data_IF_508206243981
#
_entry.id   IF_508206243981
#
_cell.length_a   1.000
_cell.length_b   1.000
_cell.length_c   1.000
_cell.angle_alpha   90.00
_cell.angle_beta   90.00
_cell.angle_gamma   90.00
#
_symmetry.space_group_name_H-M   'P 1'
#
loop_
_entity.id
_entity.type
_entity.pdbx_description
1 polymer ?
#
# COMPACT_ATOMS: atom_id res chain seq x y z
N UNK A 1 -9.37 7.89 -14.30
CA UNK A 1 -7.79 7.69 -13.29
C UNK A 1 -6.58 7.29 -13.85
N UNK A 2 -5.62 7.65 -13.65
CA UNK A 2 -4.36 6.71 -13.63
C UNK A 2 -3.36 7.09 -12.25
N UNK A 3 -2.81 5.44 -12.22
CA UNK A 3 -1.70 5.82 -11.06
C UNK A 3 -0.62 6.60 -11.71
N UNK A 4 0.39 6.93 -10.83
CA UNK A 4 1.57 7.97 -11.09
C UNK A 4 2.73 7.24 -11.31
N UNK A 5 2.41 5.82 -10.77
CA UNK A 5 3.53 4.67 -10.45
C UNK A 5 2.80 3.25 -10.54
N UNK A 6 3.32 1.89 -11.35
CA UNK A 6 3.07 1.39 -11.46
C UNK A 6 3.71 0.30 -10.66
N UNK A 7 5.22 0.04 -11.05
CA UNK A 7 6.46 -0.57 -10.39
C UNK A 7 6.44 -0.49 -8.92
N UNK A 8 6.79 -1.08 -7.81
CA UNK A 8 6.84 -1.36 -6.75
C UNK A 8 8.87 -0.46 -6.31
N UNK A 9 8.82 0.21 -5.75
CA UNK A 9 9.87 1.09 -5.67
C UNK A 9 11.38 -0.09 -4.76
N UNK A 10 12.21 0.03 -4.91
CA UNK A 10 13.60 -0.36 -4.56
C UNK A 10 13.57 -0.79 -3.45
N UNK A 11 13.10 0.13 -2.35
CA UNK A 11 13.56 0.01 -0.80
C UNK A 11 11.93 -0.07 -0.38
N UNK A 12 11.20 -0.83 -0.79
CA UNK A 12 9.87 -0.76 -0.12
C UNK A 12 10.10 -1.87 0.64
N UNK A 13 9.44 -1.25 1.89
CA UNK A 13 9.21 -2.50 3.31
C UNK A 13 8.23 -3.84 3.23
N UNK A 14 7.19 -3.35 2.57
CA UNK A 14 6.70 -4.29 1.72
C UNK A 14 6.97 -5.50 1.07
N UNK A 15 8.46 -5.87 0.39
CA UNK A 15 9.37 -6.57 -0.21
C UNK A 15 10.39 -7.50 1.36
N UNK A 16 10.21 -8.55 1.25
CA UNK A 16 10.83 -9.45 2.31
C UNK A 16 12.50 -9.05 2.17
N UNK A 17 13.19 -8.63 1.47
CA UNK A 17 14.35 -8.53 1.14
C UNK A 17 15.11 -7.20 1.27
N UNK A 18 14.36 -6.03 2.04
CA UNK A 18 14.56 -4.91 2.50
C UNK A 18 13.92 -4.64 3.94
N UNK A 19 14.52 -3.58 4.64
CA UNK A 19 14.19 -3.00 6.02
C UNK A 19 13.78 -1.77 5.75
N UNK A 20 13.35 -0.81 6.81
CA UNK A 20 13.40 0.40 6.82
C UNK A 20 14.62 0.73 7.63
N UNK A 21 15.52 0.71 7.96
CA UNK A 21 17.15 1.27 8.40
C UNK A 21 17.60 2.41 6.84
N UNK A 22 16.92 1.94 5.36
CA UNK A 22 17.28 2.50 4.05
C UNK A 22 16.24 3.87 4.15
N UNK A 23 15.37 4.02 4.66
CA UNK A 23 14.65 4.97 4.15
C UNK A 23 14.91 6.38 5.08
N UNK A 24 15.15 7.30 4.33
CA UNK A 24 15.43 8.42 4.46
C UNK A 24 14.29 9.33 5.67
N UNK A 25 14.62 9.27 6.90
CA UNK A 25 13.81 10.28 7.87
C UNK A 25 12.81 8.98 8.40
N UNK A 26 13.18 8.06 8.31
CA UNK A 26 11.93 7.12 8.46
C UNK A 26 11.80 7.45 10.50
N UNK A 27 10.21 7.66 10.55
CA UNK A 27 9.93 7.66 11.89
C UNK A 27 9.13 6.28 12.02
N UNK A 28 9.04 5.82 13.38
CA UNK A 28 8.31 4.42 13.60
C UNK A 28 6.86 4.79 13.71
N UNK A 29 6.74 6.30 14.55
CA UNK A 29 5.45 6.73 14.82
C UNK A 29 4.45 6.78 13.45
N UNK A 30 5.23 7.71 12.94
CA UNK A 30 4.92 7.56 11.40
C UNK A 30 4.42 6.71 10.46
N UNK A 31 5.15 5.69 10.66
CA UNK A 31 4.86 4.03 9.95
C UNK A 31 3.49 3.58 10.97
N UNK A 32 3.41 3.65 12.18
CA UNK A 32 2.45 3.28 13.15
C UNK A 32 1.23 3.65 12.69
N UNK A 33 1.36 5.50 12.56
CA UNK A 33 0.33 5.92 11.37
C UNK A 33 -0.47 5.28 10.33
N UNK A 34 -0.07 4.16 9.81
CA UNK A 34 0.10 3.93 8.37
C UNK A 34 -1.20 2.86 8.81
N UNK A 35 -1.55 2.26 10.06
CA UNK A 35 -2.27 1.18 9.99
C UNK A 35 -3.91 1.85 9.94
N UNK A 36 -3.96 2.97 9.64
CA UNK A 36 -5.29 3.70 9.33
C UNK A 36 -5.86 3.38 7.83
N UNK A 37 -4.44 2.74 6.86
CA UNK A 37 -4.74 2.60 5.47
C UNK A 37 -4.92 1.09 5.20
N UNK A 38 -4.76 0.49 6.51
CA UNK A 38 -4.99 -1.37 6.18
C UNK A 38 -6.51 -1.92 6.71
N UNK A 39 -7.46 -2.55 5.66
CA UNK A 39 -8.03 -2.78 5.80
C UNK A 39 -8.65 -3.81 7.15
N UNK A 40 -9.68 -3.55 8.00
CA UNK A 40 -10.15 -4.62 9.08
C UNK A 40 -10.82 -5.88 8.58
N UNK A 41 -10.90 -6.52 9.44
CA UNK A 41 -11.57 -8.34 9.13
C UNK A 41 -13.18 -8.24 8.33
N UNK A 42 -13.33 -6.75 8.16
CA UNK A 42 -14.75 -6.57 7.56
C UNK A 42 -14.62 -5.83 6.48
N UNK A 43 -13.26 -5.81 5.76
CA UNK A 43 -12.99 -4.99 4.49
C UNK A 43 -13.32 -3.90 4.53
N UNK A 44 -13.61 -3.21 5.60
CA UNK A 44 -14.47 -1.87 5.62
C UNK A 44 -15.13 -1.65 4.36
N UNK A 45 -16.08 -2.63 4.62
CA UNK A 45 -17.67 -2.46 2.85
C UNK A 45 -18.29 -1.07 3.51
N UNK A 46 -18.31 -0.81 4.31
CA UNK A 46 -19.46 0.64 4.51
C UNK A 46 -18.60 1.79 4.52
N UNK A 47 -17.11 1.90 3.65
CA UNK A 47 -16.95 2.86 3.73
C UNK A 47 -16.53 3.29 2.17
N UNK A 48 -17.24 2.21 1.42
CA UNK A 48 -17.59 2.56 0.06
C UNK A 48 -17.54 4.03 -0.31
N UNK A 49 -18.16 4.76 0.31
CA UNK A 49 -18.31 6.23 -0.58
C UNK A 49 -17.84 7.10 0.45
N UNK A 50 -16.98 7.00 1.39
CA UNK A 50 -16.17 7.71 1.99
C UNK A 50 -14.64 8.41 1.37
N UNK A 51 -14.11 9.34 1.33
CA UNK A 51 -12.47 9.64 2.03
C UNK A 51 -11.69 8.29 1.94
N UNK A 52 -11.18 7.64 1.25
CA UNK A 52 -10.20 6.51 1.49
C UNK A 52 -8.89 7.61 1.68
N UNK A 53 -8.39 6.51 3.54
CA UNK A 53 -6.92 6.72 3.41
C UNK A 53 -6.55 5.64 2.88
N UNK A 54 -4.88 6.37 2.20
CA UNK A 54 -3.83 5.63 1.12
C UNK A 54 -2.61 5.90 1.26
N UNK A 55 -1.52 4.94 1.40
CA UNK A 55 -0.28 4.80 1.78
C UNK A 55 0.33 5.45 0.71
N UNK A 56 1.49 6.15 0.91
CA UNK A 56 1.82 6.70 -0.39
C UNK A 56 3.73 6.31 -0.33
N UNK A 57 4.19 6.01 -1.32
CA UNK A 57 5.42 5.75 -1.58
C UNK A 57 6.32 6.84 -0.99
N UNK A 58 7.18 6.65 -0.41
CA UNK A 58 8.26 7.13 0.51
C UNK A 58 9.51 8.03 -0.67
N UNK A 59 9.56 7.48 -1.70
CA UNK A 59 10.20 8.08 -2.91
C UNK A 59 9.36 8.60 -4.13
N UNK A 60 8.29 8.78 -4.24
CA UNK A 60 6.97 9.35 -4.82
C UNK A 60 6.15 10.08 -3.93
N UNK A 61 5.78 11.02 -2.98
CA UNK A 61 4.74 11.25 -1.96
C UNK A 61 3.49 11.02 -2.82
N UNK A 62 3.53 11.57 -4.26
CA UNK A 62 2.15 12.22 -4.93
C UNK A 62 1.72 10.81 -5.27
N UNK A 63 2.38 9.65 -5.55
CA UNK A 63 1.84 8.04 -5.74
C UNK A 63 1.35 7.47 -4.43
N UNK A 64 0.77 6.45 -4.80
CA UNK A 64 0.40 5.19 -3.91
C UNK A 64 1.39 4.29 -3.87
N UNK A 65 1.49 3.85 -2.27
CA UNK A 65 2.58 2.70 -2.29
C UNK A 65 2.02 1.60 -3.05
N UNK A 66 3.08 0.80 -4.42
CA UNK A 66 2.65 -0.37 -4.68
C UNK A 66 2.25 -1.44 -3.84
N UNK A 67 3.30 -2.11 -3.07
CA UNK A 67 3.41 -2.75 -1.85
C UNK A 67 2.24 -2.79 -1.09
N UNK A 68 1.66 -1.98 -0.75
CA UNK A 68 0.02 -1.91 -0.02
C UNK A 68 -0.58 -1.69 -0.83
N UNK A 69 -0.92 -1.17 -2.60
CA UNK A 69 -1.38 -1.55 -3.38
C UNK A 69 -1.90 -3.13 -3.54
N UNK A 70 -0.47 -4.07 -3.32
CA UNK A 70 -0.44 -5.27 -4.22
C UNK A 70 -1.29 -6.49 -2.49
N UNK A 71 -0.94 -5.55 -1.31
CA UNK A 71 -1.42 -6.19 -0.04
C UNK A 71 -2.63 -5.96 0.12
N UNK A 72 -3.00 -4.49 -0.03
CA UNK A 72 -4.69 -4.59 0.25
C UNK A 72 -5.84 -4.83 -0.88
N UNK A 73 -5.25 -5.28 -2.46
CA UNK A 73 -6.31 -5.53 -2.95
C UNK A 73 -5.93 -7.18 -2.92
N UNK A 74 -5.28 -7.64 -2.45
CA UNK A 74 -4.94 -9.06 -2.68
C UNK A 74 -5.84 -9.56 -0.87
N UNK A 75 -5.41 -10.71 -0.60
CA UNK A 75 -6.64 -11.37 0.78
C UNK A 75 -6.18 -11.09 1.94
N UNK A 76 -7.51 -10.27 1.98
CA UNK A 76 -7.77 -9.19 3.30
C UNK A 76 -8.44 -7.75 2.87
N UNK A 77 -8.76 -7.45 2.12
CA UNK A 77 -9.92 -7.18 1.03
C UNK A 77 -10.55 -5.90 1.36
N UNK A 78 -9.18 -4.56 1.28
CA UNK A 78 -10.16 -2.89 1.44
C UNK A 78 -11.10 -3.04 0.21
N UNK A 79 -12.51 -3.16 0.88
CA UNK A 79 -13.26 -3.14 -0.39
C UNK A 79 -13.64 -1.91 -1.31
N UNK A 80 -13.65 -0.42 -0.31
CA UNK A 80 -13.14 0.87 -0.85
C UNK A 80 -12.45 1.22 -1.89
N UNK A 81 -11.19 0.25 -1.66
CA UNK A 81 -9.99 0.65 -2.73
C UNK A 81 -10.13 -0.11 -3.74
N UNK A 82 -10.88 -1.43 -3.67
CA UNK A 82 -10.75 -2.04 -5.14
C UNK A 82 -11.92 -1.79 -5.79
N UNK A 83 -12.91 -1.05 -5.19
CA UNK A 83 -14.13 -0.33 -5.97
C UNK A 83 -13.36 1.26 -6.80
N UNK A 84 -12.34 1.72 -5.86
CA UNK A 84 -11.78 2.97 -6.54
C UNK A 84 -10.51 2.44 -7.39
N UNK A 85 -10.12 1.12 -7.08
CA UNK A 85 -9.29 0.93 -8.25
C UNK A 85 -9.80 0.43 -9.73
N UNK A 86 -11.47 0.11 -9.96
CA UNK A 86 -11.92 -0.40 -11.04
C UNK A 86 -12.09 1.00 -11.98
N UNK A 87 -11.64 2.45 -11.24
CA UNK A 87 -11.87 3.67 -12.21
C UNK A 87 -9.78 3.30 -12.60
N UNK A 88 -9.21 3.22 -12.06
CA UNK A 88 -7.70 3.60 -12.93
C UNK A 88 -7.45 2.54 -14.15
N UNK A 89 -7.54 2.93 -15.51
CA UNK A 89 -6.87 2.54 -16.70
C UNK A 89 -5.34 1.37 -15.86
N UNK A 90 -4.75 1.82 -15.81
CA UNK A 90 -3.84 0.86 -15.46
C UNK A 90 -3.20 0.34 -14.25
N UNK A 91 -4.58 0.17 -13.47
CA UNK A 91 -4.33 -0.56 -12.53
C UNK A 91 -3.99 -2.05 -12.51
N UNK A 92 -4.33 -2.58 -13.83
CA UNK A 92 -3.71 -4.25 -14.34
C UNK A 92 -2.35 -4.07 -14.61
N UNK A 93 -1.15 -2.72 -14.68
CA UNK A 93 0.33 -2.40 -14.87
C UNK A 93 0.95 -2.75 -13.69
N UNK A 94 0.40 -2.85 -12.54
CA UNK A 94 0.76 -3.17 -11.12
C UNK A 94 1.48 -4.53 -11.41
N UNK A 95 2.52 -3.96 -10.96
CA UNK A 95 4.05 -4.95 -10.70
C UNK A 95 4.50 -4.84 -9.29
N UNK A 96 5.04 -6.31 -9.07
CA UNK A 96 5.70 -5.90 -7.51
C UNK A 96 6.86 -6.34 -7.74
N UNK A 97 8.18 -6.11 -6.82
CA UNK A 97 9.59 -6.99 -7.05
C UNK A 97 9.75 -7.71 -5.70
N UNK A 98 9.69 -8.81 -6.29
CA UNK A 98 10.28 -9.86 -5.17
C UNK A 98 9.21 -10.77 -4.38
N UNK A 99 9.65 -11.40 -3.70
CA UNK A 99 8.60 -11.69 -2.33
C UNK A 99 8.29 -10.74 -1.47
N UNK A 100 6.93 -10.54 -1.10
CA UNK A 100 6.49 -9.78 -0.14
C UNK A 100 6.22 -10.20 1.30
N UNK A 101 6.11 -9.29 2.11
CA UNK A 101 5.66 -9.79 3.30
C UNK A 101 4.13 -9.79 3.25
N UNK A 102 3.79 -10.66 4.63
CA UNK A 102 2.42 -11.09 4.48
C UNK A 102 1.32 -10.10 5.55
N UNK A 103 1.92 -9.24 6.30
CA UNK A 103 0.98 -8.43 7.26
C UNK A 103 2.04 -7.01 7.22
N UNK A 104 0.77 -6.16 7.81
CA UNK A 104 1.90 -5.08 7.71
C UNK A 104 2.56 -5.13 9.19
N UNK A 105 2.45 -5.97 10.17
CA UNK A 105 3.68 -6.00 11.25
C UNK A 105 4.98 -5.90 10.89
N UNK A 106 4.50 -6.98 9.83
CA UNK A 106 6.18 -7.78 9.38
C UNK A 106 6.77 -6.29 8.80
N UNK A 107 6.13 -5.48 7.75
CA UNK A 107 6.86 -4.06 7.43
C UNK A 107 7.75 -3.41 8.02
N UNK A 108 7.77 -3.10 9.49
CA UNK A 108 8.42 -2.77 10.34
C UNK A 108 10.21 -3.25 10.50
N UNK A 109 10.57 -3.99 9.94
CA UNK A 109 11.88 -5.18 10.08
C UNK A 109 12.68 -4.08 9.53
#
# INVERSE_FOLDING_TARGET
MKLNQTKQCKTCPWKLSETVADIPNYSVETHEALQDTIADKTGNANQIQEKLNVMTCHKSINSKCVGWLHNQLGIGNNIPLRVNMMFYSNAKDIEIDGEQVSSFEETFK
#
